data_IF_349083137194
#
_entry.id   IF_349083137194
#
_cell.length_a   1.000
_cell.length_b   1.000
_cell.length_c   1.000
_cell.angle_alpha   90.00
_cell.angle_beta   90.00
_cell.angle_gamma   90.00
#
_symmetry.space_group_name_H-M   'P 1'
#
loop_
_entity.id
_entity.type
_entity.pdbx_description
1 polymer ?
#
# COMPACT_ATOMS: atom_id res chain seq x y z
N UNK A 1 87.35 -14.13 -0.90
CA UNK A 1 87.13 -15.67 -0.59
C UNK A 1 85.80 -15.37 -1.14
N UNK A 2 86.08 -16.74 -1.96
CA UNK A 2 84.73 -17.30 -1.84
C UNK A 2 83.58 -17.78 -0.73
N UNK A 3 82.58 -18.41 -1.47
CA UNK A 3 81.93 -19.63 -1.51
C UNK A 3 80.38 -18.81 -0.35
N UNK A 4 79.29 -18.72 -0.67
CA UNK A 4 78.35 -19.91 -1.60
C UNK A 4 77.52 -20.93 -0.06
N UNK A 5 75.91 -20.45 -0.18
CA UNK A 5 74.78 -21.92 -0.43
C UNK A 5 74.07 -22.09 0.85
N UNK A 6 72.66 -22.07 0.57
CA UNK A 6 71.57 -22.91 1.20
C UNK A 6 71.13 -22.47 2.15
N UNK A 7 69.32 -22.12 2.07
CA UNK A 7 68.58 -23.40 2.50
C UNK A 7 67.92 -23.37 3.78
N UNK A 8 66.83 -23.29 3.90
CA UNK A 8 65.20 -23.44 4.14
C UNK A 8 64.46 -23.78 4.84
N UNK A 9 63.86 -22.64 4.93
CA UNK A 9 62.58 -23.60 4.86
C UNK A 9 61.32 -23.20 5.95
N UNK A 10 60.21 -22.49 6.13
CA UNK A 10 59.05 -22.84 6.79
C UNK A 10 57.80 -21.32 6.82
N UNK A 11 57.16 -21.60 5.59
CA UNK A 11 55.85 -21.22 6.28
C UNK A 11 55.27 -21.12 7.38
N UNK A 12 54.28 -19.43 7.37
CA UNK A 12 52.96 -19.72 8.13
C UNK A 12 52.06 -18.20 7.82
N UNK A 13 50.83 -18.69 7.08
CA UNK A 13 49.77 -17.71 6.82
C UNK A 13 49.34 -16.39 6.33
N UNK A 14 49.50 -16.45 5.25
CA UNK A 14 48.39 -15.66 4.60
C UNK A 14 46.72 -15.41 5.45
N UNK A 15 46.23 -14.46 5.06
CA UNK A 15 44.76 -14.17 5.41
C UNK A 15 44.46 -13.07 4.89
N UNK A 16 44.50 -13.07 3.56
CA UNK A 16 43.69 -11.56 2.66
C UNK A 16 42.81 -11.49 2.62
N UNK A 17 41.75 -10.33 3.83
CA UNK A 17 40.35 -10.07 3.44
C UNK A 17 39.63 -9.42 2.54
N UNK A 18 39.78 -10.73 1.36
CA UNK A 18 38.79 -10.25 0.27
C UNK A 18 37.34 -10.81 0.78
N UNK A 19 36.89 -9.52 1.04
CA UNK A 19 35.57 -9.26 1.03
C UNK A 19 34.60 -9.88 -0.45
N UNK A 20 33.83 -11.08 -0.41
CA UNK A 20 33.48 -11.61 -2.13
C UNK A 20 32.72 -10.72 -2.39
N UNK A 21 33.48 -10.74 -4.06
CA UNK A 21 32.24 -9.51 -4.66
C UNK A 21 30.85 -10.80 -4.73
N UNK A 22 29.86 -10.43 -4.25
CA UNK A 22 28.21 -11.30 -4.51
C UNK A 22 28.17 -10.70 -5.63
N UNK A 23 28.05 -12.40 -6.41
CA UNK A 23 27.54 -12.22 -7.96
C UNK A 23 26.04 -11.56 -7.82
N UNK A 24 25.32 -10.89 -9.29
CA UNK A 24 24.55 -10.45 -9.45
C UNK A 24 23.35 -11.25 -9.07
N UNK A 25 23.57 -12.56 -9.09
CA UNK A 25 22.35 -13.67 -9.00
C UNK A 25 21.76 -14.10 -7.72
N UNK A 26 23.23 -14.11 -6.64
CA UNK A 26 23.36 -13.64 -5.24
C UNK A 26 22.05 -12.70 -4.56
N UNK A 27 22.67 -11.68 -5.05
CA UNK A 27 22.40 -10.21 -5.03
C UNK A 27 20.90 -10.22 -5.25
N UNK A 28 20.33 -10.46 -6.48
CA UNK A 28 19.21 -11.33 -7.04
C UNK A 28 18.33 -12.01 -6.19
N UNK A 29 18.80 -13.18 -5.80
CA UNK A 29 17.82 -14.11 -4.85
C UNK A 29 17.93 -13.81 -3.44
N UNK A 30 19.06 -12.83 -2.72
CA UNK A 30 18.21 -12.45 -1.63
C UNK A 30 17.30 -11.07 -1.29
N UNK A 31 17.41 -10.47 -2.42
CA UNK A 31 16.26 -8.97 -2.59
C UNK A 31 14.92 -10.18 -2.96
N UNK A 32 14.89 -10.93 -3.55
CA UNK A 32 13.53 -12.16 -3.90
C UNK A 32 13.34 -12.55 -2.39
N UNK A 33 13.85 -12.92 -1.66
CA UNK A 33 13.89 -13.81 -0.05
C UNK A 33 13.16 -12.62 0.58
N UNK A 34 14.14 -11.34 0.85
CA UNK A 34 13.62 -10.47 1.61
C UNK A 34 12.34 -9.60 1.00
N UNK A 35 12.05 -9.58 -0.11
CA UNK A 35 10.98 -8.87 -0.57
C UNK A 35 9.64 -9.65 -0.46
N UNK A 36 9.72 -10.97 -0.60
CA UNK A 36 8.59 -12.02 0.11
C UNK A 36 8.28 -11.88 1.50
N UNK A 37 9.42 -11.94 1.76
CA UNK A 37 8.98 -11.69 3.79
C UNK A 37 8.64 -10.80 3.71
N UNK A 38 9.06 -9.44 3.47
CA UNK A 38 8.39 -8.01 3.20
C UNK A 38 7.00 -8.34 3.19
N UNK A 39 6.59 -8.89 2.37
CA UNK A 39 5.19 -8.62 1.36
C UNK A 39 4.50 -9.77 1.95
N UNK A 40 4.77 -10.98 2.50
CA UNK A 40 4.20 -11.68 3.46
C UNK A 40 3.47 -10.96 4.91
N UNK A 41 4.74 -10.36 5.46
CA UNK A 41 4.22 -9.69 7.04
C UNK A 41 3.38 -8.37 6.46
N UNK A 42 3.32 -7.66 5.56
CA UNK A 42 2.57 -6.54 5.23
C UNK A 42 1.49 -6.77 4.92
N UNK A 43 1.15 -8.11 3.99
CA UNK A 43 0.11 -9.05 4.10
C UNK A 43 -0.52 -9.69 5.46
N UNK A 44 0.09 -9.91 6.36
CA UNK A 44 -0.62 -10.19 7.84
C UNK A 44 -0.53 -8.80 8.37
N UNK A 45 -0.22 -7.65 8.70
CA UNK A 45 -0.51 -6.61 8.88
C UNK A 45 -1.67 -5.46 8.54
N UNK A 46 -1.61 -6.26 7.29
CA UNK A 46 -3.02 -5.98 6.74
C UNK A 46 -4.59 -6.31 6.86
N UNK A 47 -4.34 -7.49 7.11
CA UNK A 47 -5.30 -8.25 8.03
C UNK A 47 -6.05 -7.90 9.03
N UNK A 48 -5.14 -7.95 9.55
CA UNK A 48 -4.99 -7.31 11.30
C UNK A 48 -5.23 -5.67 11.42
N UNK A 49 -5.29 -4.63 10.43
CA UNK A 49 -5.40 -3.49 10.46
C UNK A 49 -6.89 -3.89 9.88
N UNK A 50 -7.52 -4.53 8.50
CA UNK A 50 -8.68 -4.51 8.31
C UNK A 50 -9.67 -5.04 9.40
N UNK A 51 -9.05 -5.96 10.52
CA UNK A 51 -9.96 -6.88 11.49
C UNK A 51 -10.52 -5.35 12.39
N UNK A 52 -9.02 -5.02 12.85
CA UNK A 52 -9.51 -3.98 13.97
C UNK A 52 -10.27 -2.37 13.74
N UNK A 53 -10.34 -1.77 12.14
CA UNK A 53 -11.12 -1.10 11.58
C UNK A 53 -12.34 -1.78 11.37
N UNK A 54 -12.93 -3.43 11.39
CA UNK A 54 -14.18 -3.72 11.14
C UNK A 54 -14.80 -3.51 12.88
N UNK A 55 -14.03 -3.78 13.76
CA UNK A 55 -14.55 -3.80 14.95
C UNK A 55 -14.36 -2.32 15.54
N UNK A 56 -13.84 -0.93 15.19
CA UNK A 56 -13.84 -0.06 15.61
C UNK A 56 -15.36 0.77 14.69
N UNK A 57 -15.06 0.12 13.79
CA UNK A 57 -16.62 0.83 12.97
C UNK A 57 -17.77 -0.01 13.44
N UNK A 58 -18.13 -1.00 14.17
CA UNK A 58 -19.19 -1.54 14.57
C UNK A 58 -18.77 -0.95 15.96
N UNK A 59 -18.19 -0.53 16.87
CA UNK A 59 -18.09 0.07 18.00
C UNK A 59 -18.82 1.43 17.72
N UNK A 60 -18.29 2.08 16.80
CA UNK A 60 -18.48 3.42 16.18
C UNK A 60 -20.16 3.87 16.27
N UNK A 61 -20.53 2.40 15.33
CA UNK A 61 -22.14 2.45 15.05
C UNK A 61 -23.25 2.57 15.96
N UNK A 62 -22.33 1.51 16.82
CA UNK A 62 -23.19 1.60 17.97
C UNK A 62 -23.05 2.60 18.92
N UNK A 63 -22.11 3.35 19.04
CA UNK A 63 -21.76 4.68 20.00
C UNK A 63 -22.83 5.63 19.50
N UNK A 64 -22.32 5.79 17.85
CA UNK A 64 -23.27 6.97 16.95
C UNK A 64 -25.35 6.60 18.03
N UNK A 65 -25.55 5.42 17.78
CA UNK A 65 -26.71 5.24 18.10
C UNK A 65 -27.11 5.66 19.70
N UNK A 66 -25.98 5.34 20.49
CA UNK A 66 -26.61 5.44 21.98
C UNK A 66 -26.27 7.10 21.85
N UNK A 67 -25.14 7.51 21.53
CA UNK A 67 -25.26 9.29 21.41
C UNK A 67 -26.22 9.95 21.01
N UNK A 68 -26.75 9.78 20.19
CA UNK A 68 -28.03 10.35 19.24
C UNK A 68 -29.48 9.99 20.26
N UNK A 69 -29.36 8.96 20.66
CA UNK A 69 -30.79 8.02 21.41
C UNK A 69 -30.80 9.28 22.86
N UNK A 70 -29.41 9.30 22.86
CA UNK A 70 -29.36 10.09 24.64
C UNK A 70 -29.19 11.51 24.62
N UNK A 71 -29.10 11.95 23.79
CA UNK A 71 -28.38 12.90 23.12
C UNK A 71 -27.46 13.47 23.62
N UNK A 72 -26.52 12.92 23.83
CA UNK A 72 -24.97 13.16 24.01
C UNK A 72 -24.24 13.85 23.13
N UNK A 73 -23.86 14.67 23.14
CA UNK A 73 -23.18 16.15 22.06
C UNK A 73 -21.34 15.57 22.68
N UNK A 74 -21.50 15.30 23.54
CA UNK A 74 -19.68 15.41 23.95
C UNK A 74 -19.46 14.26 25.60
N UNK A 75 -18.66 13.57 25.47
CA UNK A 75 -18.12 12.56 26.53
C UNK A 75 -16.61 12.99 26.88
N UNK A 76 -16.25 13.34 27.98
CA UNK A 76 -14.90 13.19 28.61
C UNK A 76 -14.49 12.00 28.85
N UNK A 77 -13.17 11.73 28.72
CA UNK A 77 -12.20 10.76 28.73
C UNK A 77 -11.18 11.25 29.49
N UNK A 78 -10.09 10.41 29.65
CA UNK A 78 -8.74 10.93 30.43
C UNK A 78 -7.89 10.88 29.11
N UNK A 79 -7.38 11.90 28.46
CA UNK A 79 -6.80 12.40 27.51
C UNK A 79 -7.49 13.10 26.33
N UNK A 80 -8.52 13.34 26.64
CA UNK A 80 -9.48 14.47 25.75
C UNK A 80 -11.47 13.98 25.91
N UNK A 81 -11.85 14.19 24.87
CA UNK A 81 -13.66 14.02 24.13
C UNK A 81 -13.82 13.40 23.19
N UNK A 82 -14.79 12.44 23.23
CA UNK A 82 -16.02 12.40 22.64
C UNK A 82 -16.68 13.03 22.09
N UNK A 83 -16.43 13.41 20.38
CA UNK A 83 -17.61 14.51 20.29
C UNK A 83 -18.44 13.89 19.16
N UNK A 84 -19.59 14.21 18.88
CA UNK A 84 -20.72 13.75 17.89
C UNK A 84 -20.28 14.65 16.96
N UNK A 85 -19.95 14.00 15.96
CA UNK A 85 -19.77 15.01 14.69
C UNK A 85 -20.67 14.32 13.74
N UNK A 86 -21.71 15.00 12.42
CA UNK A 86 -21.87 14.73 11.60
C UNK A 86 -21.63 15.88 10.24
N UNK A 87 -20.94 15.08 9.26
CA UNK A 87 -20.31 15.67 8.19
C UNK A 87 -21.15 15.55 6.98
N UNK A 88 -21.81 16.83 6.06
CA UNK A 88 -22.15 16.22 4.66
C UNK A 88 -21.28 16.34 3.82
N UNK A 89 -20.26 15.55 2.99
CA UNK A 89 -19.75 15.37 2.02
C UNK A 89 -20.16 14.69 0.94
N UNK A 90 -20.15 15.81 -0.43
CA UNK A 90 -20.71 15.18 -2.05
C UNK A 90 -19.84 14.26 -2.14
N UNK A 91 -21.02 13.13 -3.11
CA UNK A 91 -20.01 12.21 -3.01
C UNK A 91 -19.01 12.37 -4.33
N UNK A 92 -17.80 11.38 -4.65
CA UNK A 92 -16.86 11.74 -5.57
C UNK A 92 -17.91 11.52 -7.21
N UNK A 93 -17.79 11.91 -8.32
CA UNK A 93 -18.04 12.00 -9.45
C UNK A 93 -17.38 10.88 -10.19
N UNK A 94 -18.33 9.74 -10.00
CA UNK A 94 -18.28 8.24 -10.63
C UNK A 94 -18.81 8.30 -12.05
N UNK A 95 -18.51 7.88 -13.54
CA UNK A 95 -18.84 7.33 -14.89
C UNK A 95 -20.29 7.79 -14.69
N UNK A 96 -20.77 6.46 -14.12
CA UNK A 96 -22.02 6.33 -13.71
C UNK A 96 -23.48 7.79 -13.25
N UNK A 97 -22.75 8.29 -12.40
CA UNK A 97 -22.98 9.38 -12.04
C UNK A 97 -23.01 10.83 -12.57
N UNK A 98 -21.82 11.05 -13.10
CA UNK A 98 -21.32 11.76 -14.33
C UNK A 98 -22.66 11.42 -15.57
N UNK A 99 -22.37 10.28 -16.01
CA UNK A 99 -23.70 10.02 -17.19
C UNK A 99 -25.11 10.67 -16.70
N UNK A 100 -25.41 9.28 -15.53
CA UNK A 100 -26.81 10.05 -14.92
C UNK A 100 -27.28 11.72 -14.68
N UNK A 101 -26.35 12.42 -14.20
CA UNK A 101 -26.44 13.86 -14.56
C UNK A 101 -26.48 14.40 -15.74
N UNK A 102 -25.34 13.77 -16.72
CA UNK A 102 -25.53 14.69 -18.29
C UNK A 102 -26.73 14.21 -19.01
N UNK A 103 -27.38 12.81 -18.70
CA UNK A 103 -28.80 12.46 -19.20
C UNK A 103 -29.86 13.54 -18.81
N UNK A 104 -29.57 14.04 -17.65
CA UNK A 104 -31.03 14.52 -17.14
C UNK A 104 -30.66 16.06 -17.49
N UNK A 105 -29.39 16.45 -17.92
CA UNK A 105 -29.29 18.08 -18.32
C UNK A 105 -29.50 18.06 -20.17
N UNK A 106 -28.55 16.67 -20.80
CA UNK A 106 -29.38 16.98 -21.85
C UNK A 106 -30.61 15.94 -21.96
N UNK A 107 -32.08 16.80 -21.89
CA UNK A 107 -33.06 15.51 -21.86
C UNK A 107 -33.19 15.67 -23.00
N UNK A 108 -32.92 15.97 -23.86
CA UNK A 108 -33.67 15.76 -25.89
C UNK A 108 -32.53 15.23 -26.28
N UNK A 109 -31.61 14.90 -25.74
CA UNK A 109 -29.98 14.93 -26.63
C UNK A 109 -29.20 13.72 -25.76
N UNK A 110 -29.92 12.15 -25.12
CA UNK A 110 -29.05 12.02 -24.44
C UNK A 110 -27.86 10.59 -25.07
N UNK A 111 -28.12 10.77 -26.67
CA UNK A 111 -26.62 10.51 -27.14
C UNK A 111 -25.35 11.49 -26.77
N UNK A 112 -25.05 12.34 -27.14
CA UNK A 112 -24.53 13.37 -26.83
C UNK A 112 -24.16 13.41 -25.03
N UNK A 113 -25.12 13.32 -24.44
CA UNK A 113 -24.54 12.65 -22.99
C UNK A 113 -23.67 11.81 -22.39
N UNK A 114 -23.63 10.60 -23.71
CA UNK A 114 -23.39 9.54 -24.15
C UNK A 114 -22.07 9.48 -24.63
N UNK A 115 -21.80 10.46 -25.30
CA UNK A 115 -20.85 10.55 -26.20
C UNK A 115 -19.83 11.51 -25.52
N UNK A 116 -20.42 12.56 -24.75
CA UNK A 116 -19.41 13.34 -23.62
C UNK A 116 -18.92 12.72 -22.34
N UNK A 117 -19.82 11.76 -22.06
CA UNK A 117 -19.19 10.43 -21.25
C UNK A 117 -18.19 10.32 -21.50
N UNK A 118 -18.13 9.42 -22.82
CA UNK A 118 -17.28 8.18 -23.07
C UNK A 118 -15.60 9.01 -23.37
N UNK A 119 -15.97 10.40 -23.90
CA UNK A 119 -14.63 11.21 -24.55
C UNK A 119 -14.26 11.16 -23.03
N UNK A 120 -14.94 11.58 -21.62
CA UNK A 120 -14.07 12.29 -20.89
C UNK A 120 -13.52 11.07 -20.33
N UNK A 121 -14.13 9.60 -20.40
CA UNK A 121 -13.28 8.59 -19.86
C UNK A 121 -12.77 7.93 -20.54
N UNK A 122 -12.41 7.85 -22.17
CA UNK A 122 -11.36 7.87 -22.92
C UNK A 122 -10.26 8.36 -22.80
N UNK A 123 -10.48 10.01 -22.74
CA UNK A 123 -9.00 10.78 -22.45
C UNK A 123 -8.63 11.07 -21.02
N UNK A 124 -8.75 9.91 -20.54
CA UNK A 124 -8.17 10.33 -18.99
C UNK A 124 -6.34 9.72 -18.92
N UNK A 125 -5.87 10.78 -18.60
CA UNK A 125 -4.30 10.51 -18.28
C UNK A 125 -3.99 9.49 -17.85
N UNK A 126 -2.99 8.44 -18.65
CA UNK A 126 -2.54 7.03 -17.37
C UNK A 126 -1.31 7.12 -17.53
N UNK A 127 -1.39 6.60 -16.21
CA UNK A 127 -0.12 6.83 -15.54
C UNK A 127 0.51 5.24 -15.18
N UNK A 128 1.29 5.07 -16.19
CA UNK A 128 2.16 3.60 -16.43
C UNK A 128 3.04 3.73 -14.68
N UNK A 129 2.72 2.84 -13.98
CA UNK A 129 4.00 2.13 -12.71
C UNK A 129 3.98 0.65 -12.57
N UNK A 130 5.11 0.86 -12.86
CA UNK A 130 5.79 -0.92 -12.74
C UNK A 130 5.92 -0.97 -11.07
N UNK A 131 4.96 -2.15 -11.30
CA UNK A 131 5.16 -3.02 -9.63
C UNK A 131 5.28 -4.07 -9.90
N UNK A 132 5.48 -5.02 -8.76
CA UNK A 132 5.98 -6.77 -8.68
C UNK A 132 4.87 -7.02 -8.28
N UNK A 133 4.76 -8.17 -8.45
CA UNK A 133 3.01 -8.70 -7.58
C UNK A 133 3.62 -10.25 -7.36
N UNK A 134 3.06 -11.03 -6.24
CA UNK A 134 3.07 -12.50 -5.48
C UNK A 134 1.76 -12.70 -6.38
N UNK A 135 2.51 -13.89 -7.37
CA UNK A 135 1.43 -14.72 -7.47
C UNK A 135 1.41 -16.42 -6.72
N UNK A 136 0.28 -16.55 -5.78
CA UNK A 136 0.18 -17.88 -5.14
C UNK A 136 -1.06 -18.47 -5.64
N UNK A 137 -0.40 -19.98 -6.14
CA UNK A 137 -2.14 -20.80 -6.81
C UNK A 137 -2.63 -21.32 -5.71
N UNK A 138 -3.67 -20.84 -5.82
CA UNK A 138 -5.59 -21.26 -4.92
C UNK A 138 -5.08 -22.67 -4.49
#
# INVERSE_FOLDING_TARGET
MEINIAEEDSNKHAIVDIKPKKTTKEELINNIREWIKIDTDISSLKNDIKNKQTQKKLLTDNLVKVMKTNSIDCFDINGGALVYNQRKTKKTISGKYLLQQLEKYYKDQPDIAKEVTEHLLTNREETIKEDIKRKVKK
#
